data_IF_046727438232
#
_entry.id   IF_046727438232
#
_cell.length_a   1.000
_cell.length_b   1.000
_cell.length_c   1.000
_cell.angle_alpha   90.00
_cell.angle_beta   90.00
_cell.angle_gamma   90.00
#
_symmetry.space_group_name_H-M   'P 1'
#
loop_
_entity.id
_entity.type
_entity.pdbx_description
1 polymer ?
#
# COMPACT_ATOMS: atom_id res chain seq x y z
N UNK A 1 -0.59 -1.60 16.16
CA UNK A 1 -1.17 -0.58 16.31
C UNK A 1 -2.00 -0.43 17.29
N UNK A 2 -2.22 0.36 18.00
CA UNK A 2 -3.19 0.82 19.38
C UNK A 2 -4.57 1.19 18.86
N UNK A 3 -5.46 1.19 19.87
CA UNK A 3 -6.53 1.59 19.73
C UNK A 3 -6.96 3.06 18.94
N UNK A 4 -5.95 3.79 20.14
CA UNK A 4 -6.00 5.13 19.49
C UNK A 4 -5.35 6.13 17.76
N UNK A 5 -4.61 4.63 17.22
CA UNK A 5 -3.83 5.11 16.14
C UNK A 5 -5.19 4.30 14.87
N UNK A 6 -5.68 3.10 15.66
CA UNK A 6 -7.02 2.91 14.73
C UNK A 6 -7.85 3.81 14.38
N UNK A 7 -8.21 4.52 15.34
CA UNK A 7 -9.26 5.44 15.48
C UNK A 7 -8.90 6.79 14.11
N UNK A 8 -7.20 7.27 15.04
CA UNK A 8 -6.89 8.34 14.08
C UNK A 8 -6.69 7.97 12.24
N UNK A 9 -6.75 6.31 12.14
CA UNK A 9 -6.80 5.93 10.97
C UNK A 9 -7.98 6.45 10.33
N UNK A 10 -9.23 6.08 10.90
CA UNK A 10 -10.45 6.24 10.18
C UNK A 10 -11.05 7.47 10.25
N UNK A 11 -10.49 8.28 11.55
CA UNK A 11 -10.57 9.58 11.29
C UNK A 11 -10.34 10.77 9.95
N UNK A 12 -9.30 10.08 10.13
CA UNK A 12 -8.31 10.90 8.70
C UNK A 12 -8.98 10.33 7.33
N UNK A 13 -9.56 9.27 7.38
CA UNK A 13 -9.97 8.10 6.12
C UNK A 13 -10.90 9.27 5.68
N UNK A 14 -12.39 9.05 6.62
CA UNK A 14 -13.87 10.18 6.60
C UNK A 14 -13.56 11.22 6.51
N UNK A 15 -11.98 12.48 6.73
CA UNK A 15 -11.89 13.09 6.69
C UNK A 15 -11.38 13.62 5.07
N UNK A 16 -10.79 12.88 4.65
CA UNK A 16 -9.98 12.51 3.35
C UNK A 16 -11.12 12.34 1.89
N UNK A 17 -12.31 11.52 2.81
CA UNK A 17 -13.49 11.07 2.02
C UNK A 17 -14.63 12.07 1.76
N UNK A 18 -14.47 13.49 2.76
CA UNK A 18 -15.70 14.61 3.00
C UNK A 18 -16.47 14.10 3.94
N UNK A 19 -16.67 13.00 4.69
CA UNK A 19 -17.42 12.15 5.53
C UNK A 19 -18.41 13.16 6.26
N UNK A 20 -20.01 13.22 6.48
CA UNK A 20 -20.37 14.13 7.66
C UNK A 20 -20.50 12.81 9.07
N UNK A 21 -20.12 13.40 10.28
CA UNK A 21 -19.94 12.77 11.21
C UNK A 21 -21.12 13.90 11.76
N UNK A 22 -22.22 11.99 12.04
CA UNK A 22 -23.83 12.48 12.78
C UNK A 22 -23.16 12.35 13.79
N UNK A 23 -22.58 12.00 14.36
CA UNK A 23 -22.07 12.18 16.18
C UNK A 23 -20.50 11.86 16.32
N UNK A 24 -20.15 12.08 17.53
CA UNK A 24 -18.58 11.94 17.75
C UNK A 24 -18.50 12.20 19.32
N UNK A 25 -18.20 10.83 19.75
CA UNK A 25 -18.28 10.25 21.44
C UNK A 25 -16.85 10.24 21.08
N UNK A 26 -15.80 10.14 22.48
CA UNK A 26 -14.83 9.72 23.23
C UNK A 26 -14.25 8.18 22.92
N UNK A 27 -15.42 7.64 22.74
CA UNK A 27 -15.59 5.72 22.71
C UNK A 27 -16.11 5.57 20.69
N UNK A 28 -16.77 6.60 20.47
CA UNK A 28 -17.32 5.79 19.60
C UNK A 28 -17.55 6.85 18.09
N UNK A 29 -17.52 6.64 17.34
CA UNK A 29 -18.21 7.98 16.38
C UNK A 29 -19.49 7.26 15.31
N UNK A 30 -20.45 8.23 15.01
CA UNK A 30 -21.14 7.95 13.58
C UNK A 30 -21.54 8.47 12.63
N UNK A 31 -20.97 7.95 11.55
CA UNK A 31 -20.40 8.53 10.01
C UNK A 31 -21.60 8.44 9.28
N UNK A 32 -22.01 9.22 8.22
CA UNK A 32 -22.47 8.78 7.27
C UNK A 32 -22.28 8.06 6.13
N UNK A 33 -21.84 7.38 5.76
CA UNK A 33 -20.87 6.60 4.73
C UNK A 33 -20.86 7.51 3.39
N UNK A 34 -19.42 8.23 2.68
CA UNK A 34 -19.78 8.65 1.37
C UNK A 34 -20.35 7.16 0.25
N UNK A 35 -20.43 7.84 -0.86
CA UNK A 35 -20.92 6.92 -1.93
C UNK A 35 -20.26 5.80 -2.57
N UNK A 36 -18.79 6.54 -2.48
CA UNK A 36 -17.62 5.48 -3.09
C UNK A 36 -17.37 4.57 -1.79
N UNK A 37 -17.68 4.80 -0.04
CA UNK A 37 -17.06 4.25 0.70
C UNK A 37 -17.51 3.34 1.49
N UNK A 38 -19.63 3.33 0.79
CA UNK A 38 -20.05 2.70 1.43
C UNK A 38 -20.26 1.73 0.20
N UNK A 39 -20.02 1.82 -1.32
CA UNK A 39 -19.78 0.98 -2.56
C UNK A 39 -18.59 -0.43 -1.95
N UNK A 40 -17.94 0.54 -1.06
CA UNK A 40 -16.62 -0.62 -0.87
C UNK A 40 -17.36 -1.58 0.27
N UNK A 41 -17.67 -0.86 1.25
CA UNK A 41 -17.78 -1.37 2.53
C UNK A 41 -19.30 -2.00 3.41
N UNK A 42 -20.45 -1.24 2.26
CA UNK A 42 -21.59 -1.75 2.32
C UNK A 42 -22.54 -2.80 2.17
N UNK A 43 -21.27 -3.62 1.51
CA UNK A 43 -21.91 -4.73 0.70
C UNK A 43 -22.91 -5.29 0.24
N UNK A 44 -23.79 -3.61 -0.32
CA UNK A 44 -25.07 -3.80 -1.55
C UNK A 44 -24.82 -3.75 -2.67
N UNK A 45 -23.95 -4.56 -3.31
CA UNK A 45 -24.22 -4.22 -5.06
C UNK A 45 -25.33 -4.53 -5.81
N UNK A 46 -26.14 -4.88 -5.63
CA UNK A 46 -27.67 -5.18 -5.83
C UNK A 46 -28.86 -3.72 -5.80
N UNK A 47 -28.36 -2.57 -4.62
CA UNK A 47 -28.84 -1.71 -3.92
C UNK A 47 -28.25 -0.92 -5.03
N UNK A 48 -26.87 -0.26 -5.34
CA UNK A 48 -25.74 0.25 -6.16
C UNK A 48 -26.13 -0.01 -7.55
N UNK A 49 -26.37 -1.30 -8.30
CA UNK A 49 -26.75 -1.69 -9.23
C UNK A 49 -28.30 -1.09 -9.41
N UNK A 50 -29.21 -0.97 -8.95
CA UNK A 50 -30.42 -0.57 -8.75
C UNK A 50 -30.44 1.00 -8.31
N UNK A 51 -30.05 1.56 -7.72
CA UNK A 51 -30.02 2.95 -7.87
C UNK A 51 -28.87 3.46 -9.24
N UNK A 52 -28.37 3.02 -10.07
CA UNK A 52 -27.39 3.62 -11.37
C UNK A 52 -27.93 3.10 -12.39
N UNK A 53 -28.78 2.20 -12.22
CA UNK A 53 -29.50 1.74 -13.58
C UNK A 53 -30.65 3.10 -13.78
N UNK A 54 -31.79 3.35 -12.99
CA UNK A 54 -32.91 4.09 -12.49
C UNK A 54 -32.26 5.21 -12.30
N UNK A 55 -31.20 5.86 -12.20
CA UNK A 55 -30.94 7.22 -12.03
C UNK A 55 -31.61 7.61 -10.72
N UNK A 56 -31.35 6.94 -10.09
CA UNK A 56 -32.29 7.11 -8.30
C UNK A 56 -31.58 8.17 -7.71
N UNK A 57 -32.04 9.18 -6.59
CA UNK A 57 -30.56 9.47 -5.66
C UNK A 57 -30.40 8.45 -4.61
N UNK A 58 -29.02 8.21 -4.65
CA UNK A 58 -28.44 7.63 -3.48
C UNK A 58 -28.62 7.85 -2.29
N UNK A 59 -29.25 7.08 -1.21
CA UNK A 59 -29.60 6.93 0.11
C UNK A 59 -28.12 6.28 0.76
N UNK A 60 -27.27 6.90 0.97
CA UNK A 60 -26.08 6.14 2.10
C UNK A 60 -26.17 5.68 3.01
N UNK A 61 -25.18 4.41 3.48
CA UNK A 61 -25.47 3.89 5.04
C UNK A 61 -25.09 5.13 6.01
N UNK A 62 -25.71 5.41 7.02
CA UNK A 62 -24.81 5.03 8.34
C UNK A 62 -24.58 4.15 9.39
N UNK A 63 -23.29 3.96 9.73
CA UNK A 63 -22.93 3.62 10.31
C UNK A 63 -22.06 3.58 11.20
N UNK A 64 -22.26 2.82 12.75
CA UNK A 64 -21.19 3.70 14.01
C UNK A 64 -19.94 2.59 14.34
N UNK A 65 -18.81 3.21 14.91
CA UNK A 65 -18.05 2.66 14.71
C UNK A 65 -17.20 2.88 16.21
N UNK A 66 -17.18 1.62 16.80
CA UNK A 66 -17.15 1.67 18.60
C UNK A 66 -15.45 1.27 18.75
N UNK A 67 -15.01 2.44 19.59
CA UNK A 67 -12.96 2.00 19.84
C UNK A 67 -12.87 1.85 20.99
N UNK A 68 -13.65 1.70 22.17
CA UNK A 68 -13.91 1.71 23.14
C UNK A 68 -14.52 1.10 24.01
N UNK A 69 -15.31 -0.34 24.62
CA UNK A 69 -16.33 -0.57 24.87
C UNK A 69 -16.52 -0.30 26.33
N UNK A 70 -15.37 -0.10 26.93
CA UNK A 70 -15.73 0.18 28.54
C UNK A 70 -16.50 1.43 28.72
N UNK A 71 -16.29 2.80 27.86
CA UNK A 71 -16.84 4.02 27.85
C UNK A 71 -18.01 4.04 26.96
N UNK A 72 -18.64 3.13 26.81
CA UNK A 72 -19.68 3.30 25.99
C UNK A 72 -21.08 3.10 26.84
N UNK A 73 -21.70 4.56 26.02
CA UNK A 73 -23.52 5.06 26.91
C UNK A 73 -23.98 3.48 26.22
N UNK A 74 -25.02 3.49 27.12
CA UNK A 74 -25.93 2.44 27.13
C UNK A 74 -27.36 3.17 25.72
N UNK A 75 -27.55 1.84 25.06
CA UNK A 75 -28.77 1.91 23.88
C UNK A 75 -28.07 2.15 22.41
N UNK A 76 -25.99 2.53 22.53
CA UNK A 76 -25.58 2.54 21.39
C UNK A 76 -25.13 1.30 20.92
N UNK A 77 -25.59 1.14 19.82
CA UNK A 77 -25.38 -0.59 19.00
C UNK A 77 -24.61 0.24 17.53
N UNK A 78 -23.62 -0.59 17.15
CA UNK A 78 -22.22 -0.19 16.49
C UNK A 78 -21.42 -1.31 16.28
N UNK A 79 -20.49 -1.17 15.60
CA UNK A 79 -19.34 -2.29 15.09
C UNK A 79 -18.20 -1.89 16.00
N UNK A 80 -17.52 -2.92 16.53
CA UNK A 80 -16.31 -2.98 17.35
C UNK A 80 -14.95 -2.71 16.53
N UNK A 81 -14.28 -1.89 16.29
CA UNK A 81 -13.31 -1.70 15.48
C UNK A 81 -11.80 -2.22 16.64
N UNK A 82 -11.18 -3.15 16.09
CA UNK A 82 -10.10 -3.53 16.64
C UNK A 82 -8.77 -3.76 15.83
N UNK A 83 -7.84 -3.47 16.29
CA UNK A 83 -6.75 -3.98 15.00
C UNK A 83 -6.95 -5.67 14.48
N UNK A 84 -7.19 -5.82 13.64
CA UNK A 84 -7.20 -6.98 13.24
C UNK A 84 -8.32 -7.47 12.84
N UNK A 85 -8.97 -6.44 13.00
CA UNK A 85 -10.94 -6.84 12.53
C UNK A 85 -10.74 -6.93 10.72
N UNK A 86 -12.04 -7.45 10.38
CA UNK A 86 -12.18 -8.04 9.13
C UNK A 86 -12.62 -6.52 8.33
N UNK A 87 -13.33 -5.59 9.29
CA UNK A 87 -13.59 -4.08 9.07
C UNK A 87 -12.14 -3.48 8.53
N UNK A 88 -11.78 -3.21 9.70
CA UNK A 88 -10.58 -2.11 9.70
C UNK A 88 -9.73 -2.62 8.33
N UNK A 89 -9.42 -4.09 7.91
CA UNK A 89 -8.71 -4.53 6.58
C UNK A 89 -9.63 -4.35 5.30
N UNK A 90 -10.89 -4.29 5.41
CA UNK A 90 -11.63 -3.44 4.84
C UNK A 90 -11.60 -1.85 4.24
N UNK A 91 -11.18 -1.25 5.17
CA UNK A 91 -11.19 0.28 5.25
C UNK A 91 -9.32 0.17 4.74
N UNK A 92 -8.35 -0.09 5.11
CA UNK A 92 -7.04 -0.51 4.21
C UNK A 92 -7.13 -0.46 3.19
N UNK A 93 -7.93 -2.07 2.73
CA UNK A 93 -7.90 -1.77 1.41
C UNK A 93 -8.77 -0.85 0.23
N UNK A 94 -9.75 -0.25 0.70
CA UNK A 94 -10.42 0.81 -0.04
C UNK A 94 -9.44 2.24 0.16
N UNK A 95 -8.40 2.34 1.41
CA UNK A 95 -7.83 3.25 1.44
C UNK A 95 -6.38 3.45 0.14
N UNK A 96 -6.10 2.03 -0.07
CA UNK A 96 -5.22 1.60 -0.87
C UNK A 96 -5.90 1.51 -2.22
N UNK A 97 -7.09 1.54 -2.99
CA UNK A 97 -7.77 1.54 -4.01
C UNK A 97 -8.03 2.89 -4.13
N UNK A 98 -8.11 3.69 -3.79
CA UNK A 98 -8.63 5.19 -3.75
C UNK A 98 -7.49 6.16 -3.77
N UNK A 99 -6.43 5.97 -3.15
CA UNK A 99 -4.87 5.74 -2.66
C UNK A 99 -3.64 5.92 -4.00
N UNK A 100 -4.03 5.46 -5.25
CA UNK A 100 -2.97 4.68 -5.72
C UNK A 100 -2.34 5.54 -6.26
N UNK A 101 -3.21 6.65 -7.05
CA UNK A 101 -2.25 7.43 -8.13
C UNK A 101 -2.65 8.72 -7.64
N UNK A 102 -1.87 9.85 -7.54
CA UNK A 102 -2.72 10.94 -6.85
C UNK A 102 -1.92 11.80 -8.30
N UNK A 103 -2.08 13.40 -8.62
CA UNK A 103 -1.51 14.43 -9.11
C UNK A 103 -1.40 15.57 -7.99
N UNK A 104 -0.34 16.21 -7.28
CA UNK A 104 -0.17 17.23 -6.62
C UNK A 104 0.84 18.46 -6.95
N UNK A 105 0.48 19.56 -6.15
CA UNK A 105 1.01 20.33 -6.77
C UNK A 105 2.09 21.15 -5.56
N UNK A 106 2.86 21.71 -5.55
CA UNK A 106 3.57 22.30 -3.93
C UNK A 106 2.92 23.69 -4.02
N UNK A 107 2.81 24.26 -3.23
CA UNK A 107 2.36 25.95 -3.00
C UNK A 107 3.01 26.57 -1.98
N UNK A 108 4.08 27.06 -2.73
CA UNK A 108 4.81 27.94 -2.26
C UNK A 108 4.45 29.23 -1.95
N UNK A 109 4.33 30.27 -0.79
CA UNK A 109 4.04 31.76 -0.75
C UNK A 109 5.50 32.20 -2.03
N UNK A 110 4.96 33.43 -2.76
CA UNK A 110 5.68 33.70 -3.47
C UNK A 110 7.01 34.44 -3.17
N UNK A 111 8.14 34.85 -3.58
CA UNK A 111 9.44 35.09 -2.56
C UNK A 111 8.98 36.33 -2.92
N UNK A 112 9.03 37.65 -1.75
CA UNK A 112 8.73 38.93 -2.26
C UNK A 112 7.53 39.53 -2.60
N UNK A 113 6.13 39.20 -2.57
CA UNK A 113 4.75 39.22 -3.10
C UNK A 113 4.90 39.97 -4.32
N UNK A 114 5.91 39.38 -5.04
CA UNK A 114 5.45 39.63 -6.83
C UNK A 114 4.91 38.76 -7.60
N UNK A 115 4.00 38.94 -8.16
CA UNK A 115 3.48 38.29 -8.93
C UNK A 115 4.12 37.56 -10.35
N UNK A 116 5.19 37.48 -9.86
CA UNK A 116 6.26 36.68 -10.66
C UNK A 116 5.73 34.88 -11.12
N UNK A 117 5.39 34.54 -11.90
CA UNK A 117 5.12 33.47 -12.52
C UNK A 117 5.72 32.33 -12.39
N UNK A 118 6.02 31.40 -11.62
CA UNK A 118 6.85 30.29 -10.84
C UNK A 118 6.60 29.05 -11.76
N UNK A 119 8.05 28.60 -12.39
CA UNK A 119 7.99 26.98 -12.81
C UNK A 119 7.78 25.98 -11.75
N UNK A 120 6.85 25.02 -11.84
CA UNK A 120 6.75 23.98 -11.53
C UNK A 120 7.52 22.64 -12.28
N UNK A 121 8.15 21.65 -11.79
CA UNK A 121 8.86 20.40 -12.23
C UNK A 121 8.22 19.83 -12.33
N UNK A 122 7.78 18.59 -13.05
CA UNK A 122 6.79 17.27 -12.98
C UNK A 122 7.78 16.13 -12.34
N UNK A 123 7.54 15.13 -11.37
CA UNK A 123 8.31 14.34 -10.62
C UNK A 123 7.41 13.27 -10.64
N UNK A 124 7.96 12.61 -10.78
CA UNK A 124 7.18 11.04 -10.81
C UNK A 124 7.68 10.39 -9.08
N UNK A 125 6.90 10.25 -7.88
CA UNK A 125 7.25 9.35 -7.18
C UNK A 125 6.67 8.08 -6.70
N UNK A 126 7.43 6.95 -6.44
CA UNK A 126 6.30 5.70 -6.36
C UNK A 126 7.08 5.16 -5.39
N UNK A 127 6.19 4.38 -4.51
CA UNK A 127 6.26 3.90 -3.38
C UNK A 127 6.60 2.26 -3.47
N UNK A 128 7.54 1.60 -3.01
CA UNK A 128 7.45 0.32 -3.55
C UNK A 128 7.94 0.08 -2.13
N UNK A 129 7.27 -1.45 -2.13
CA UNK A 129 7.43 -2.77 -1.17
C UNK A 129 8.48 -3.91 -1.72
N UNK A 130 9.19 -4.24 -0.96
CA UNK A 130 10.39 -5.27 -1.63
C UNK A 130 10.09 -6.01 -0.32
N UNK A 131 10.00 -7.10 -0.94
CA UNK A 131 10.01 -8.26 -0.11
C UNK A 131 10.71 -9.44 -0.32
N UNK A 132 11.56 -10.01 0.67
CA UNK A 132 12.61 -11.05 0.58
C UNK A 132 11.92 -12.28 1.38
N UNK A 133 11.70 -13.13 0.34
CA UNK A 133 10.91 -14.27 1.03
C UNK A 133 11.46 -15.63 1.18
N UNK A 134 11.78 -16.20 2.04
CA UNK A 134 12.29 -17.28 2.52
C UNK A 134 11.46 -18.68 3.59
N UNK A 135 12.34 -19.20 4.43
CA UNK A 135 11.79 -19.56 6.18
C UNK A 135 10.97 -18.11 7.05
N UNK A 136 11.77 -16.85 6.13
CA UNK A 136 11.87 -15.63 7.19
C UNK A 136 10.75 -14.36 5.84
N UNK A 137 10.47 -13.48 6.34
CA UNK A 137 9.47 -12.29 5.54
C UNK A 137 10.09 -11.26 5.97
N UNK A 138 11.10 -10.52 5.17
CA UNK A 138 11.82 -9.31 5.69
C UNK A 138 10.84 -8.05 4.12
N UNK A 139 10.78 -7.55 5.10
CA UNK A 139 9.15 -6.21 3.78
C UNK A 139 10.27 -4.81 4.36
N UNK A 140 10.79 -4.34 3.32
CA UNK A 140 11.48 -2.96 3.02
C UNK A 140 10.91 -2.44 2.28
N UNK A 141 10.30 -1.03 2.81
CA UNK A 141 10.15 0.04 1.70
C UNK A 141 10.85 1.16 1.27
N UNK A 142 10.77 1.24 -0.27
CA UNK A 142 11.25 2.77 -0.56
C UNK A 142 10.53 3.44 -1.15
N UNK A 143 10.92 4.72 -1.30
CA UNK A 143 10.26 5.79 -1.44
C UNK A 143 11.27 6.71 -2.69
N UNK A 144 10.90 6.85 -3.88
CA UNK A 144 11.69 6.74 -4.91
C UNK A 144 10.90 7.55 -5.60
N UNK A 145 11.48 9.12 -6.10
CA UNK A 145 11.18 10.19 -7.26
C UNK A 145 12.16 10.27 -8.29
N UNK A 146 11.69 10.17 -9.39
CA UNK A 146 12.34 10.57 -10.78
C UNK A 146 11.80 11.94 -10.93
N UNK A 147 12.58 12.82 -11.56
CA UNK A 147 12.46 14.21 -12.02
C UNK A 147 12.23 13.57 -14.05
N UNK A 148 10.86 13.92 -14.20
CA UNK A 148 10.08 14.27 -15.61
C UNK A 148 11.18 15.21 -16.52
N UNK A 149 11.69 15.86 -16.09
CA UNK A 149 12.67 16.95 -17.04
C UNK A 149 14.55 16.03 -17.59
N UNK A 150 14.94 15.67 -16.29
CA UNK A 150 16.08 15.45 -16.19
C UNK A 150 16.57 14.18 -15.88
N UNK A 151 15.72 13.27 -15.16
CA UNK A 151 15.74 11.68 -15.15
C UNK A 151 16.87 11.62 -13.51
N UNK A 152 16.96 12.78 -13.31
CA UNK A 152 17.55 12.70 -11.76
C UNK A 152 16.67 11.86 -10.62
N UNK A 153 17.20 11.04 -10.05
CA UNK A 153 16.32 10.07 -9.10
C UNK A 153 16.72 10.31 -7.50
N UNK A 154 16.07 10.66 -6.71
CA UNK A 154 15.95 11.05 -5.60
C UNK A 154 15.15 9.73 -4.36
N UNK A 155 15.98 9.56 -3.37
CA UNK A 155 15.56 8.54 -2.53
C UNK A 155 14.93 9.23 -1.50
N UNK A 156 14.05 8.44 -0.65
CA UNK A 156 13.23 9.09 0.66
C UNK A 156 12.09 10.13 0.01
N UNK A 157 11.64 9.86 -1.04
CA UNK A 157 10.79 10.89 -1.73
C UNK A 157 10.31 11.46 -1.14
N UNK A 158 9.20 10.71 -0.17
CA UNK A 158 8.15 10.63 0.70
C UNK A 158 8.34 11.71 1.95
N UNK A 159 9.31 11.70 2.59
CA UNK A 159 10.23 12.74 3.47
C UNK A 159 10.55 13.78 2.56
N UNK A 160 10.60 14.27 1.36
CA UNK A 160 11.08 15.14 0.84
C UNK A 160 9.46 16.40 0.32
N UNK A 161 8.72 15.23 0.65
CA UNK A 161 7.25 15.67 -0.09
C UNK A 161 6.28 16.24 1.36
N UNK A 162 6.87 15.49 2.30
CA UNK A 162 6.29 15.33 3.69
C UNK A 162 6.57 17.05 4.33
N UNK A 163 7.39 17.55 4.07
CA UNK A 163 8.25 18.27 4.25
C UNK A 163 7.69 20.26 3.69
N UNK A 164 7.16 19.77 2.70
CA UNK A 164 6.48 20.80 1.99
C UNK A 164 4.96 21.03 1.64
N UNK A 165 4.23 22.28 1.48
CA UNK A 165 3.31 22.02 1.17
C UNK A 165 2.22 21.69 -0.02
N UNK A 166 1.75 20.64 -0.17
CA UNK A 166 1.23 20.12 -1.49
C UNK A 166 -0.29 19.88 -1.18
N UNK A 167 -0.60 20.64 -2.20
CA UNK A 167 -2.30 20.49 -2.59
C UNK A 167 -2.50 20.09 -4.34
N UNK A 168 -3.92 19.03 -4.24
CA UNK A 168 -4.19 18.76 -5.46
C UNK A 168 -4.92 19.96 -6.58
N UNK A 169 -5.02 21.61 -5.88
CA UNK A 169 -5.21 21.86 -6.71
C UNK A 169 -3.94 22.90 -7.38
N UNK A 170 -3.65 23.61 -8.83
CA UNK A 170 -2.75 23.77 -9.16
C UNK A 170 -2.77 26.03 -8.22
N UNK A 171 -1.71 26.14 -7.89
CA UNK A 171 -1.23 27.38 -7.31
C UNK A 171 -1.53 28.81 -8.29
N UNK A 172 -2.36 29.57 -7.55
CA UNK A 172 -2.17 30.90 -8.47
C UNK A 172 -0.67 30.83 -9.21
N UNK A 173 -0.91 31.89 -10.19
CA UNK A 173 0.56 32.32 -11.06
C UNK A 173 1.64 30.85 -10.95
N UNK A 174 1.45 29.49 -11.20
CA UNK A 174 2.33 28.59 -11.32
C UNK A 174 1.79 28.23 -12.62
N UNK A 175 3.08 27.56 -13.10
CA UNK A 175 2.93 26.93 -14.55
C UNK A 175 3.79 25.73 -15.16
N UNK A 176 3.24 24.33 -15.20
CA UNK A 176 3.76 23.32 -15.23
C UNK A 176 5.25 23.26 -16.31
N UNK A 177 6.03 23.06 -16.36
CA UNK A 177 7.13 22.19 -17.11
C UNK A 177 6.48 21.05 -17.46
N UNK A 178 6.86 21.15 -19.03
CA UNK A 178 6.48 19.77 -19.73
C UNK A 178 7.63 18.73 -19.46
N UNK A 179 7.03 17.66 -19.12
CA UNK A 179 8.03 16.20 -19.16
C UNK A 179 8.51 15.90 -20.41
N UNK A 180 9.62 15.41 -20.27
CA UNK A 180 10.65 15.25 -21.38
C UNK A 180 10.58 13.39 -21.33
N UNK A 181 10.72 12.80 -20.20
CA UNK A 181 10.27 11.53 -20.09
C UNK A 181 9.02 11.37 -19.61
N UNK A 182 8.39 10.29 -20.68
CA UNK A 182 7.31 9.69 -20.41
C UNK A 182 7.38 9.02 -19.03
N UNK A 183 6.23 8.50 -18.40
CA UNK A 183 5.63 7.42 -17.06
C UNK A 183 6.63 6.43 -17.13
N UNK A 184 6.07 5.61 -18.78
CA UNK A 184 6.74 4.61 -18.75
C UNK A 184 8.43 4.14 -18.79
N UNK A 185 8.71 5.17 -19.18
CA UNK A 185 10.39 5.59 -19.19
C UNK A 185 10.89 5.44 -17.88
N UNK A 186 10.20 6.74 -17.24
CA UNK A 186 10.30 6.86 -15.89
C UNK A 186 10.30 5.61 -15.18
N UNK A 187 9.00 4.65 -14.99
CA UNK A 187 9.21 3.86 -13.95
C UNK A 187 10.09 2.80 -14.94
N UNK A 188 10.72 2.32 -16.05
CA UNK A 188 11.74 1.15 -16.23
C UNK A 188 13.24 1.97 -15.28
N UNK A 189 13.23 3.18 -15.01
CA UNK A 189 14.50 3.57 -15.13
C UNK A 189 14.68 3.46 -13.50
N UNK A 190 13.19 3.70 -12.82
CA UNK A 190 13.01 3.08 -11.12
C UNK A 190 13.79 1.74 -10.81
N UNK A 191 12.90 0.99 -11.93
CA UNK A 191 12.78 -0.22 -12.09
C UNK A 191 14.21 -0.64 -11.99
N UNK A 192 15.22 -0.29 -12.34
CA UNK A 192 16.39 -0.59 -13.01
C UNK A 192 17.60 -0.46 -11.41
N UNK A 193 16.75 0.66 -11.07
CA UNK A 193 18.03 1.61 -10.54
C UNK A 193 17.06 0.15 -9.10
N UNK A 194 16.28 -0.19 -8.57
CA UNK A 194 15.69 -0.78 -7.21
C UNK A 194 16.23 -2.32 -7.45
N UNK A 195 16.26 -2.64 -8.94
CA UNK A 195 17.50 -3.98 -9.44
C UNK A 195 18.64 -3.63 -9.07
N UNK A 196 19.53 -2.58 -9.50
CA UNK A 196 20.17 -2.69 -8.96
C UNK A 196 20.85 -2.62 -7.35
N UNK A 197 20.23 -2.01 -6.71
CA UNK A 197 19.98 -1.91 -5.13
C UNK A 197 19.94 -3.43 -4.49
N UNK A 198 18.92 -4.08 -5.58
CA UNK A 198 19.05 -5.07 -4.47
C UNK A 198 20.34 -6.48 -5.61
N UNK A 199 20.73 -5.96 -6.10
CA UNK A 199 21.59 -6.89 -6.64
C UNK A 199 23.18 -6.20 -5.65
N UNK A 200 22.95 -5.03 -5.43
CA UNK A 200 24.07 -5.26 -4.49
C UNK A 200 23.88 -5.45 -2.90
N UNK A 201 22.51 -5.91 -2.69
CA UNK A 201 22.62 -6.32 -1.11
C UNK A 201 23.40 -7.70 -1.41
N UNK A 202 23.18 -8.01 -0.48
CA UNK A 202 24.17 -9.35 0.46
C UNK A 202 23.26 -10.42 0.16
N UNK A 203 23.85 -11.53 -0.12
CA UNK A 203 23.23 -12.85 -1.29
C UNK A 203 23.32 -14.00 -0.15
N UNK A 204 23.71 -13.75 0.78
CA UNK A 204 23.77 -15.09 2.32
C UNK A 204 22.95 -15.42 2.70
N UNK A 205 21.65 -14.88 2.94
CA UNK A 205 20.15 -15.19 3.21
C UNK A 205 19.60 -16.27 1.76
N UNK A 206 19.97 -15.83 0.47
CA UNK A 206 19.67 -16.79 -0.46
C UNK A 206 20.12 -18.03 -0.47
N UNK A 207 21.51 -17.91 -0.34
CA UNK A 207 22.48 -18.92 -0.36
C UNK A 207 22.00 -19.65 1.13
N UNK A 208 21.80 -19.30 2.04
CA UNK A 208 21.76 -20.23 3.18
C UNK A 208 20.28 -20.55 2.97
N UNK A 209 19.12 -20.40 2.67
CA UNK A 209 17.70 -20.63 2.20
C UNK A 209 18.00 -21.87 1.52
N UNK A 210 18.66 -21.34 0.43
CA UNK A 210 18.58 -22.80 -0.98
C UNK A 210 19.29 -24.42 0.18
N UNK A 211 20.78 -24.14 1.02
CA UNK A 211 21.13 -25.02 1.42
C UNK A 211 20.12 -25.85 2.37
N UNK A 212 19.59 -24.90 3.09
CA UNK A 212 18.47 -25.32 4.02
C UNK A 212 17.22 -26.46 3.25
N UNK A 213 16.63 -25.75 2.26
CA UNK A 213 15.47 -26.34 1.54
C UNK A 213 16.42 -27.69 1.06
N UNK A 214 17.53 -27.87 0.14
CA UNK A 214 18.20 -28.89 -0.15
C UNK A 214 18.61 -30.07 0.89
N UNK A 215 18.77 -29.41 2.14
CA UNK A 215 19.19 -30.77 3.14
C UNK A 215 17.71 -31.51 3.49
N UNK A 216 16.34 -30.42 3.61
CA UNK A 216 14.91 -30.90 3.94
C UNK A 216 14.67 -31.71 2.78
N UNK A 217 15.18 -31.29 1.75
CA UNK A 217 14.15 -32.20 0.67
C UNK A 217 15.06 -33.76 0.47
N UNK A 218 16.26 -33.49 0.84
CA UNK A 218 17.39 -35.05 0.99
C UNK A 218 16.58 -35.79 2.12
N UNK A 219 16.30 -35.28 3.44
CA UNK A 219 15.57 -35.67 4.33
C UNK A 219 14.78 -36.45 4.15
N UNK A 220 13.29 -35.61 3.29
CA UNK A 220 12.34 -36.23 2.76
C UNK A 220 12.23 -37.16 1.73
N UNK A 221 13.30 -37.06 0.60
CA UNK A 221 13.71 -38.42 0.00
C UNK A 221 14.37 -39.74 0.67
N UNK A 222 15.43 -39.38 1.44
CA UNK A 222 15.26 -41.11 2.85
C UNK A 222 14.63 -41.29 3.27
N UNK A 223 13.54 -40.61 3.84
CA UNK A 223 12.02 -41.09 4.81
C UNK A 223 11.22 -41.96 3.64
N UNK A 224 10.93 -41.32 2.67
CA UNK A 224 10.33 -41.88 1.51
C UNK A 224 10.92 -43.38 0.71
N UNK A 225 12.22 -43.45 0.44
CA UNK A 225 12.94 -44.47 -0.23
C UNK A 225 12.88 -45.59 0.96
N UNK A 226 13.17 -45.35 2.37
CA UNK A 226 13.24 -45.85 3.47
C UNK A 226 11.64 -46.79 3.64
N UNK A 227 10.45 -45.74 3.01
CA UNK A 227 8.93 -46.22 3.84
C UNK A 227 8.57 -47.06 2.30
N UNK A 228 8.91 -46.89 1.14
CA UNK A 228 9.05 -47.97 0.05
C UNK A 228 9.75 -49.01 0.00
N UNK A 229 11.03 -49.29 0.67
CA UNK A 229 11.65 -50.19 0.72
C UNK A 229 11.12 -51.44 2.18
N UNK A 230 10.46 -50.68 2.81
CA UNK A 230 9.85 -51.63 4.38
C UNK A 230 8.37 -52.23 3.69
N UNK A 231 7.48 -51.24 3.05
CA UNK A 231 5.61 -51.67 2.97
C UNK A 231 5.80 -51.96 1.72
N UNK A 232 5.35 -52.95 1.07
CA UNK A 232 4.36 -53.57 0.15
C UNK A 232 3.12 -52.26 -0.45
N UNK A 233 3.59 -50.87 0.09
CA UNK A 233 2.03 -50.14 -0.20
C UNK A 233 2.31 -49.64 -2.19
N UNK A 234 0.84 -49.76 -2.30
CA UNK A 234 0.75 -48.92 -3.86
C UNK A 234 1.71 -48.06 -3.89
N UNK A 235 2.66 -47.66 -4.98
CA UNK A 235 3.17 -46.89 -5.38
C UNK A 235 2.90 -45.78 -5.55
N UNK A 236 1.87 -45.49 -6.28
CA UNK A 236 1.19 -43.85 -6.99
C UNK A 236 0.75 -43.24 -5.36
N UNK A 237 0.23 -43.35 -4.66
CA UNK A 237 -0.56 -42.27 -3.60
C UNK A 237 1.06 -41.79 -2.67
N UNK A 238 1.85 -42.82 -2.47
CA UNK A 238 3.35 -42.80 -1.82
C UNK A 238 3.60 -41.24 -2.94
N UNK A 239 4.05 -41.68 -4.14
CA UNK A 239 4.82 -40.73 -4.49
C UNK A 239 3.78 -39.03 -4.82
N UNK A 240 2.53 -39.32 -4.79
CA UNK A 240 2.21 -37.84 -4.89
C UNK A 240 1.93 -37.73 -3.63
N UNK A 241 2.00 -37.91 -2.34
CA UNK A 241 2.43 -37.38 -1.28
C UNK A 241 3.77 -36.65 -0.82
N UNK A 242 4.51 -37.43 -1.27
CA UNK A 242 6.08 -37.24 -1.62
C UNK A 242 6.11 -35.25 -2.33
N UNK A 243 5.46 -35.43 -3.66
CA UNK A 243 5.83 -34.42 -4.36
C UNK A 243 5.00 -33.56 -3.80
N UNK A 244 3.79 -33.31 -3.50
CA UNK A 244 2.97 -32.29 -2.52
C UNK A 244 3.75 -31.97 -1.10
N UNK A 245 4.80 -32.80 -0.52
CA UNK A 245 5.27 -32.34 0.86
C UNK A 245 6.72 -31.53 0.19
N UNK A 246 7.05 -32.06 -1.13
CA UNK A 246 7.88 -31.12 -2.04
C UNK A 246 7.96 -29.84 -2.37
N UNK A 247 6.85 -29.58 -2.70
CA UNK A 247 6.46 -28.40 -3.64
C UNK A 247 5.85 -27.62 -1.97
N UNK A 248 5.33 -28.25 -1.06
CA UNK A 248 5.08 -27.19 0.36
C UNK A 248 6.53 -26.52 0.31
N UNK A 249 7.38 -27.94 0.81
CA UNK A 249 9.11 -27.32 0.83
C UNK A 249 9.45 -26.19 0.19
N UNK A 250 9.68 -26.19 -0.96
CA UNK A 250 9.80 -25.14 -1.65
C UNK A 250 9.24 -23.93 -1.70
N UNK A 251 7.57 -24.20 -1.73
CA UNK A 251 7.31 -22.55 -1.67
C UNK A 251 7.47 -22.15 -0.19
N UNK A 252 7.79 -22.36 0.84
CA UNK A 252 7.92 -22.06 2.06
C UNK A 252 9.50 -21.61 2.14
N UNK A 253 10.52 -22.53 1.46
CA UNK A 253 12.12 -22.14 1.71
C UNK A 253 12.98 -21.91 0.16
N UNK A 254 12.12 -21.54 -0.90
CA UNK A 254 12.64 -21.08 -1.98
C UNK A 254 12.60 -19.57 -1.85
N UNK A 255 14.22 -18.81 -1.74
CA UNK A 255 14.50 -17.49 -1.86
C UNK A 255 13.66 -16.83 -2.72
N UNK A 256 12.98 -16.03 -2.87
CA UNK A 256 12.03 -14.68 -3.65
C UNK A 256 12.19 -13.39 -3.43
N UNK A 257 12.15 -12.61 -4.22
CA UNK A 257 12.09 -11.14 -3.92
C UNK A 257 11.14 -10.78 -4.83
N UNK A 258 9.78 -10.42 -3.98
CA UNK A 258 8.56 -9.67 -4.56
C UNK A 258 8.77 -8.01 -4.43
N UNK A 259 8.54 -7.88 -5.64
CA UNK A 259 8.76 -6.35 -5.81
C UNK A 259 7.10 -5.42 -6.19
N UNK A 260 6.47 -4.94 -5.42
CA UNK A 260 5.15 -4.55 -4.77
C UNK A 260 5.70 -2.67 -5.15
N UNK A 261 4.72 -2.20 -6.53
CA UNK A 261 4.35 -0.68 -6.05
C UNK A 261 3.04 -1.00 -5.46
N UNK A 262 2.88 0.30 -3.89
CA UNK A 262 2.26 0.21 -3.27
C UNK A 262 1.01 1.54 -3.36
N UNK A 263 1.83 2.82 -4.28
CA UNK A 263 1.30 3.79 -5.11
C UNK A 263 1.89 4.51 -5.11
N UNK A 264 1.55 5.59 -6.68
CA UNK A 264 2.56 6.18 -7.10
C UNK A 264 1.85 7.82 -7.34
N UNK A 265 2.81 8.87 -8.05
CA UNK A 265 1.92 9.96 -7.72
C UNK A 265 2.80 10.98 -8.86
N UNK A 266 2.32 11.92 -9.88
CA UNK A 266 2.77 13.27 -10.19
C UNK A 266 2.93 14.29 -9.18
N UNK A 267 3.85 14.48 -8.89
CA UNK A 267 4.56 15.84 -7.85
C UNK A 267 5.29 17.15 -9.04
N UNK A 268 4.40 18.36 -8.99
CA UNK A 268 4.79 19.13 -9.62
C UNK A 268 5.50 20.07 -8.27
N UNK A 269 6.65 20.46 -8.29
CA UNK A 269 7.80 20.87 -7.63
C UNK A 269 8.58 22.38 -7.70
N UNK A 270 8.20 23.33 -7.30
CA UNK A 270 8.77 24.50 -7.25
C UNK A 270 10.89 24.07 -7.14
N UNK A 271 11.45 24.91 -7.83
CA UNK A 271 12.31 24.90 -8.21
C UNK A 271 13.66 25.09 -6.95
N UNK A 272 13.16 25.17 -5.60
CA UNK A 272 13.81 26.01 -5.14
C UNK A 272 14.56 25.23 -4.42
N UNK A 273 15.94 25.70 -4.07
CA UNK A 273 17.19 24.88 -3.53
C UNK A 273 16.86 25.22 -1.99
N UNK A 274 16.87 23.78 -1.68
CA UNK A 274 17.14 23.78 -0.13
C UNK A 274 17.50 25.03 0.53
N UNK A 275 17.39 25.47 1.49
CA UNK A 275 18.31 26.55 2.25
C UNK A 275 19.87 25.77 2.48
N UNK A 276 20.38 26.80 2.68
CA UNK A 276 21.48 26.15 3.11
C UNK A 276 21.72 25.47 4.40
N UNK A 277 21.95 24.51 5.00
CA UNK A 277 21.40 24.55 6.56
C UNK A 277 22.69 24.95 7.19
#
# INVERSE_FOLDING_TARGET
>A
MNQAQVRSFLERYFAAHQAHYVEQHPAYFKVELPIEVDKDLGNRPFYWTYVERLNLEPQPMCMTFIFDNASLPEGVNGEDITFGSPRLQQFFASAQRHGRYIRLYEHTDPPNGSNLHFALTPWLGINYKISFICDRKKDRLLSLGINLIHGQIKENFFDYLEARNILPVLPDYAYTMRPIFSIDSAVQHLERHVQTAIDAEDKTWACEARSRLAAELAQIEHFYARKTATEDENEEPVLNHKEKRAEELRWQYEPRIEVEIINGGVFYLSHTPAPPA
#
